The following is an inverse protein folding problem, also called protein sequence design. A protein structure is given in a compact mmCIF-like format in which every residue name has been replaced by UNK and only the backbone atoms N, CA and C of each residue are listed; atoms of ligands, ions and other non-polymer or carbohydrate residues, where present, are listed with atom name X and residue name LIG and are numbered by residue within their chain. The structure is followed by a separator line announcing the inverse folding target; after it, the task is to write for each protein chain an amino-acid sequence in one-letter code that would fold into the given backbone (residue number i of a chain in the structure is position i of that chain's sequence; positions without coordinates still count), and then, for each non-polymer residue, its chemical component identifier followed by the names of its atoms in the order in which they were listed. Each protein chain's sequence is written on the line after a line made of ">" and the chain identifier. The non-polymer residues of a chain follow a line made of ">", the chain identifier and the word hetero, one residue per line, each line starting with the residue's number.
data_IF_990802860160
#
_entry.id   IF_990802860160
#
_cell.length_a   1.000
_cell.length_b   1.000
_cell.length_c   1.000
_cell.angle_alpha   90.00
_cell.angle_beta   90.00
_cell.angle_gamma   90.00
#
_symmetry.space_group_name_H-M   'P 1'
#
loop_
_entity.id
_entity.type
_entity.pdbx_description
1 polymer ?
#
# COMPACT_ATOMS: atom_id res chain seq x y z
N UNK A 1 -14.90 1.77 9.44
CA UNK A 1 -14.89 1.71 8.25
C UNK A 1 -16.44 2.57 7.85
N UNK A 2 -16.80 3.15 6.87
CA UNK A 2 -17.80 3.24 6.89
C UNK A 2 -18.27 2.01 5.22
N UNK A 3 -19.75 1.95 5.31
CA UNK A 3 -20.32 0.65 5.16
C UNK A 3 -19.92 0.66 3.08
N UNK A 4 -19.83 1.39 2.99
CA UNK A 4 -19.76 1.78 1.21
C UNK A 4 -17.90 1.32 1.01
N UNK A 5 -17.50 1.10 1.57
CA UNK A 5 -16.08 0.56 1.48
C UNK A 5 -16.27 -0.65 1.22
N UNK A 6 -15.34 -1.21 0.19
CA UNK A 6 -14.80 -2.53 0.24
C UNK A 6 -13.50 -3.25 0.30
N UNK A 7 -13.04 -4.57 0.84
CA UNK A 7 -11.64 -4.84 1.19
C UNK A 7 -11.42 -4.62 -0.80
N UNK A 8 -10.08 -4.40 -0.54
CA UNK A 8 -9.42 -3.73 -1.95
C UNK A 8 -7.85 -4.95 -2.09
N UNK A 9 -7.15 -4.70 -1.04
CA UNK A 9 -5.60 -5.50 -0.87
C UNK A 9 -5.53 -6.10 0.69
N UNK A 10 -5.34 -7.18 0.86
CA UNK A 10 -4.76 -7.87 2.13
C UNK A 10 -3.25 -8.65 1.72
N UNK A 11 -2.93 -8.34 3.04
CA UNK A 11 -1.23 -8.95 3.22
C UNK A 11 -1.52 -9.52 5.00
N UNK A 12 -0.14 -10.84 5.24
CA UNK A 12 0.30 -11.00 6.41
C UNK A 12 1.65 -10.63 6.23
N UNK A 13 1.56 -9.31 7.83
CA UNK A 13 3.07 -8.91 7.53
C UNK A 13 3.08 -8.92 8.87
N UNK A 14 4.47 -9.27 9.51
CA UNK A 14 5.12 -9.35 10.87
C UNK A 14 4.23 -10.39 11.78
N UNK A 15 3.25 -11.15 10.87
CA UNK A 15 2.34 -11.85 12.26
C UNK A 15 0.98 -11.59 12.15
N UNK A 16 0.67 -10.47 11.54
CA UNK A 16 -0.31 -9.90 11.53
C UNK A 16 -0.82 -9.35 10.14
N UNK A 17 -2.61 -9.32 9.87
CA UNK A 17 -3.10 -9.42 8.44
C UNK A 17 -3.84 -7.77 8.47
N UNK A 18 -3.71 -6.96 7.20
CA UNK A 18 -3.73 -6.21 6.63
C UNK A 18 -4.27 -6.01 6.01
N UNK A 19 -5.29 -5.23 5.99
CA UNK A 19 -6.55 -5.14 5.05
C UNK A 19 -6.64 -3.95 4.55
N UNK A 20 -6.86 -3.07 3.46
CA UNK A 20 -6.72 -1.85 2.57
C UNK A 20 -7.99 -2.16 2.47
N UNK A 21 -8.76 -0.75 2.12
CA UNK A 21 -10.46 -0.77 1.70
C UNK A 21 -10.45 0.57 0.80
N UNK A 22 -11.34 0.36 -0.63
CA UNK A 22 -11.59 1.20 -1.38
C UNK A 22 -13.10 1.38 -1.53
N UNK A 23 -12.99 2.53 -1.99
CA UNK A 23 -14.70 3.22 -2.44
C UNK A 23 -15.35 1.88 -3.37
N UNK A 24 -16.51 1.56 -2.98
CA UNK A 24 -16.45 0.77 -4.18
C UNK A 24 -16.58 1.51 -5.91
N UNK A 25 -16.07 1.11 -6.90
CA UNK A 25 -17.13 1.28 -8.05
C UNK A 25 -18.29 2.08 -8.29
N UNK A 26 -18.55 2.42 -8.98
CA UNK A 26 -19.67 2.77 -9.51
C UNK A 26 -20.16 1.86 -10.61
N UNK A 27 -21.81 1.51 -11.08
CA UNK A 27 -22.35 0.64 -11.46
C UNK A 27 -21.23 1.08 -13.22
N UNK A 28 -20.38 0.03 -13.67
CA UNK A 28 -19.91 -0.09 -14.72
C UNK A 28 -18.35 1.14 -14.97
N UNK A 29 -17.95 1.19 -13.47
CA UNK A 29 -16.82 1.78 -13.40
C UNK A 29 -15.28 1.27 -12.50
N UNK A 30 -14.48 1.69 -12.63
CA UNK A 30 -13.31 1.54 -11.54
C UNK A 30 -13.77 2.07 -10.09
N UNK A 31 -12.70 1.19 -9.27
CA UNK A 31 -12.79 2.25 -7.75
C UNK A 31 -12.80 3.32 -7.71
N UNK A 32 -13.16 4.17 -6.93
CA UNK A 32 -13.02 6.01 -7.08
C UNK A 32 -11.72 6.31 -6.17
N UNK A 33 -11.27 7.18 -6.99
CA UNK A 33 -9.75 7.20 -7.18
C UNK A 33 -9.35 8.36 -5.53
N UNK A 34 -10.45 8.57 -4.55
CA UNK A 34 -9.86 9.06 -3.60
C UNK A 34 -9.89 8.46 -2.44
N UNK A 35 -9.48 8.83 -1.25
CA UNK A 35 -9.51 7.99 0.26
C UNK A 35 -9.10 6.65 0.56
N UNK A 36 -9.72 5.87 1.30
CA UNK A 36 -9.14 4.90 1.83
C UNK A 36 -9.29 4.58 3.45
N UNK A 37 -8.99 3.37 3.65
CA UNK A 37 -8.94 2.75 4.68
C UNK A 37 -7.11 1.82 4.84
N UNK A 38 -6.92 1.38 5.82
CA UNK A 38 -6.15 0.13 6.05
C UNK A 38 -6.37 0.12 7.75
N UNK A 39 -6.20 -1.16 8.14
CA UNK A 39 -6.92 -1.98 8.75
C UNK A 39 -5.90 -3.09 9.75
N UNK A 40 -5.29 -3.22 10.52
CA UNK A 40 -4.50 -4.36 11.20
C UNK A 40 -5.40 -5.19 12.25
N UNK A 41 -5.23 -6.52 12.01
CA UNK A 41 -5.76 -7.50 12.40
C UNK A 41 -5.35 -8.14 12.75
N UNK A 42 -5.71 -9.71 13.88
CA UNK A 42 -4.85 -10.45 14.67
C UNK A 42 -5.58 -11.85 13.55
N UNK A 43 -4.59 -12.65 13.62
CA UNK A 43 -4.82 -13.72 12.41
C UNK A 43 -6.27 -14.39 12.76
N UNK A 44 -6.63 -14.08 13.59
CA UNK A 44 -8.13 -14.23 14.53
C UNK A 44 -9.00 -13.48 13.55
N UNK A 45 -8.96 -12.60 13.17
CA UNK A 45 -10.03 -11.45 12.62
C UNK A 45 -10.09 -10.13 13.43
N UNK A 46 -9.52 -10.48 15.02
CA UNK A 46 -9.90 -9.24 15.47
C UNK A 46 -9.24 -7.91 15.48
N UNK A 47 -10.00 -6.69 15.09
CA UNK A 47 -9.18 -5.63 14.82
C UNK A 47 -8.21 -5.05 16.04
N UNK A 48 -6.61 -4.78 15.62
CA UNK A 48 -5.73 -4.22 16.53
C UNK A 48 -5.56 -2.67 16.46
N UNK A 49 -5.97 -2.02 15.08
CA UNK A 49 -5.64 -0.89 14.81
C UNK A 49 -5.92 -0.41 13.77
N UNK A 50 -6.40 1.34 13.70
CA UNK A 50 -6.37 1.69 12.42
C UNK A 50 -4.92 2.01 11.90
N UNK A 51 -4.88 2.50 10.59
CA UNK A 51 -3.61 3.30 10.22
C UNK A 51 -3.73 4.03 10.01
N UNK A 52 -3.25 5.18 9.97
CA UNK A 52 -3.65 6.59 9.66
C UNK A 52 -4.77 7.40 9.36
N UNK A 53 -5.18 8.38 8.64
CA UNK A 53 -6.18 9.01 8.32
C UNK A 53 -6.57 8.91 7.24
N UNK A 54 -7.75 8.73 6.39
CA UNK A 54 -8.57 8.09 5.42
C UNK A 54 -8.27 9.19 4.51
N UNK A 55 -7.77 10.71 4.86
CA UNK A 55 -7.20 11.50 3.34
C UNK A 55 -6.15 11.46 3.00
N UNK A 56 -5.14 10.54 3.68
CA UNK A 56 -3.87 10.17 3.29
C UNK A 56 -3.63 9.12 2.44
N UNK A 57 -5.17 8.41 2.24
CA UNK A 57 -4.96 7.52 1.24
C UNK A 57 -5.64 7.48 -0.32
N UNK A 58 -5.52 6.73 -1.00
CA UNK A 58 -5.92 6.97 -2.71
C UNK A 58 -6.15 5.29 -3.01
N UNK A 59 -7.09 5.00 -3.37
CA UNK A 59 -7.40 3.39 -3.32
C UNK A 59 -5.85 2.75 -2.93
N UNK A 60 -5.76 2.57 -1.61
CA UNK A 60 -4.55 1.70 -0.81
C UNK A 60 -4.56 0.39 -1.09
N UNK A 61 -3.47 -0.29 -1.71
CA UNK A 61 -3.62 -1.73 -2.14
C UNK A 61 -2.47 -2.50 -1.50
N UNK A 62 -1.48 -2.18 -2.26
CA UNK A 62 -0.23 -2.69 -2.05
C UNK A 62 0.59 -2.44 -0.81
N UNK A 63 0.65 -3.47 0.59
CA UNK A 63 1.48 -3.57 1.77
C UNK A 63 3.12 -4.04 2.04
N UNK A 64 3.78 -3.32 2.23
CA UNK A 64 5.28 -4.15 2.59
C UNK A 64 5.20 -3.56 4.06
N UNK A 65 6.07 -4.60 5.02
CA UNK A 65 6.59 -4.24 6.04
C UNK A 65 7.84 -3.79 5.63
N UNK A 66 8.81 -2.87 6.21
CA UNK A 66 10.00 -2.47 5.88
C UNK A 66 10.69 -3.51 7.14
N UNK A 67 11.51 -4.72 6.62
CA UNK A 67 12.48 -5.57 7.15
C UNK A 67 13.43 -4.67 8.23
N UNK A 68 13.51 -5.22 9.50
CA UNK A 68 14.03 -4.95 10.35
C UNK A 68 15.71 -4.21 10.21
N UNK A 69 15.75 -3.28 10.52
CA UNK A 69 17.25 -2.63 10.79
C UNK A 69 17.58 -2.22 8.66
N UNK A 70 16.29 -1.56 8.50
CA UNK A 70 15.79 -1.25 7.00
C UNK A 70 16.21 0.48 7.20
N UNK A 71 17.38 1.12 8.15
CA UNK A 71 17.92 2.24 8.21
C UNK A 71 16.47 3.05 8.93
N UNK A 72 16.26 4.33 8.45
CA UNK A 72 14.98 5.18 8.73
C UNK A 72 13.53 4.96 8.87
N UNK A 73 13.60 3.61 8.13
CA UNK A 73 12.01 3.22 7.90
C UNK A 73 12.31 1.84 8.22
N UNK A 74 13.27 1.66 9.72
CA UNK A 74 13.14 0.16 10.61
C UNK A 74 11.73 -0.08 10.93
N UNK A 75 10.74 -1.15 10.66
CA UNK A 75 9.64 -1.64 10.65
C UNK A 75 8.57 -0.95 10.20
N UNK A 76 8.71 0.11 9.33
CA UNK A 76 7.40 1.26 8.70
C UNK A 76 6.90 0.39 8.07
N UNK A 77 5.54 0.09 7.88
CA UNK A 77 4.75 -0.16 6.89
C UNK A 77 4.21 0.84 5.84
N UNK A 78 4.56 0.72 4.58
CA UNK A 78 4.64 1.00 3.67
C UNK A 78 3.62 0.51 3.01
N UNK A 79 2.53 2.03 2.57
CA UNK A 79 1.21 1.35 1.51
C UNK A 79 1.10 2.02 0.31
N UNK A 80 1.19 1.26 -0.59
CA UNK A 80 1.18 1.85 -2.23
C UNK A 80 -0.44 2.07 -2.20
N UNK A 81 -0.40 3.50 -3.05
CA UNK A 81 -1.74 3.80 -3.31
C UNK A 81 -2.23 3.84 -4.87
N UNK A 82 -2.78 2.95 -5.47
CA UNK A 82 -2.87 2.90 -6.95
C UNK A 82 -3.36 3.97 -7.13
N UNK A 83 -4.48 4.63 -6.80
CA UNK A 83 -4.97 5.75 -7.98
C UNK A 83 -3.72 7.24 -7.79
N UNK A 84 -3.31 7.43 -6.75
CA UNK A 84 -2.20 8.62 -6.96
C UNK A 84 -0.82 8.00 -7.50
N UNK A 85 -0.35 6.66 -7.07
CA UNK A 85 0.88 5.98 -7.35
C UNK A 85 1.72 6.31 -6.28
N UNK A 86 1.26 7.03 -5.16
CA UNK A 86 2.73 7.23 -4.16
C UNK A 86 2.62 5.74 -3.20
N UNK A 87 3.40 6.12 -2.88
CA UNK A 87 3.67 5.29 -1.40
C UNK A 87 4.22 5.39 -0.30
N UNK A 88 3.01 5.74 0.62
CA UNK A 88 3.38 6.54 1.91
C UNK A 88 3.69 5.37 3.02
N UNK A 89 4.15 5.97 3.99
CA UNK A 89 5.04 5.53 5.09
C UNK A 89 4.32 5.47 6.75
N UNK A 90 4.30 4.63 7.14
CA UNK A 90 3.55 4.96 8.63
C UNK A 90 4.69 4.02 9.51
N UNK A 91 4.81 4.55 10.64
CA UNK A 91 5.31 4.05 11.89
C UNK A 91 4.65 4.06 12.89
N UNK A 92 5.19 2.54 13.35
CA UNK A 92 4.16 2.14 14.85
C UNK A 92 4.03 2.77 15.72
N UNK A 93 3.87 3.17 16.44
CA UNK A 93 3.23 4.10 17.81
C UNK A 93 2.15 3.14 18.64
N UNK A 94 2.51 2.17 19.70
CA UNK A 94 1.59 1.19 20.14
C UNK A 94 1.11 0.76 19.66
N UNK A 95 -0.36 0.64 20.00
CA UNK A 95 -1.53 0.39 19.09
C UNK A 95 -2.19 0.88 17.82
N UNK A 96 -1.40 2.09 17.31
CA UNK A 96 -1.40 3.10 16.30
C UNK A 96 -0.36 3.07 15.32
N UNK A 97 -0.80 3.56 13.55
CA UNK A 97 0.53 3.55 13.03
C UNK A 97 0.22 5.44 12.84
N UNK A 98 1.32 6.49 12.70
CA UNK A 98 1.41 7.28 12.22
C UNK A 98 2.04 7.70 10.77
N UNK A 99 1.64 8.63 10.12
CA UNK A 99 2.23 8.79 9.48
C UNK A 99 3.49 9.48 9.02
N UNK A 100 4.19 9.26 8.60
CA UNK A 100 5.45 9.54 8.75
C UNK A 100 6.25 10.24 7.31
N UNK A 101 5.25 10.66 5.76
CA UNK A 101 5.98 10.78 5.17
C UNK A 101 5.15 10.15 3.46
N UNK A 102 6.29 9.74 2.64
CA UNK A 102 6.37 9.38 1.71
C UNK A 102 7.04 8.94 0.83
N UNK A 103 7.44 8.20 0.07
CA UNK A 103 8.20 8.02 -0.73
C UNK A 103 9.08 9.14 -1.81
N UNK A 104 10.11 9.54 -1.76
CA UNK A 104 10.10 10.59 -2.95
C UNK A 104 9.96 10.25 -4.29
N UNK A 105 9.10 9.29 -5.00
CA UNK A 105 8.82 8.83 -6.39
C UNK A 105 7.35 8.36 -5.92
N UNK A 106 6.40 8.51 -7.54
CA UNK A 106 5.92 8.50 -7.85
C UNK A 106 5.53 7.17 -8.89
N UNK A 107 5.02 6.27 -8.79
CA UNK A 107 4.31 4.74 -9.50
C UNK A 107 3.17 4.72 -10.43
N UNK A 108 2.80 5.35 -11.21
CA UNK A 108 1.20 5.20 -11.79
C UNK A 108 0.99 3.52 -11.35
N UNK A 109 -0.53 3.98 -10.89
CA UNK A 109 -0.91 2.31 -10.85
C UNK A 109 -0.20 1.48 -9.83
N UNK A 110 0.52 2.06 -9.01
CA UNK A 110 1.40 0.80 -8.18
C UNK A 110 0.31 -0.11 -7.19
N UNK A 111 0.14 -1.66 -7.42
CA UNK A 111 -0.81 -2.30 -6.60
C UNK A 111 0.38 -2.87 -5.67
N UNK A 112 1.17 -3.79 -5.98
CA UNK A 112 1.85 -4.67 -5.27
C UNK A 112 3.57 -3.87 -4.70
N UNK A 113 3.77 -4.14 -3.78
CA UNK A 113 4.92 -4.14 -2.92
C UNK A 113 5.51 -5.14 -2.43
N UNK A 114 6.59 -5.42 -2.37
CA UNK A 114 7.13 -6.57 -1.19
C UNK A 114 8.88 -6.23 -1.10
N UNK A 115 9.53 -6.11 0.17
CA UNK A 115 11.03 -6.26 -0.04
C UNK A 115 11.50 -7.35 -0.20
N UNK A 116 12.61 -8.10 -1.05
CA UNK A 116 13.61 -8.71 -1.13
C UNK A 116 13.64 -9.71 0.15
N UNK A 117 13.98 -11.09 0.39
CA UNK A 117 14.00 -11.86 1.25
C UNK A 117 15.75 -12.10 1.44
N UNK A 118 16.39 -11.65 0.36
CA UNK A 118 18.08 -11.93 0.20
C UNK A 118 18.37 -12.94 -1.11
N UNK A 119 19.28 -13.47 -1.33
CA UNK A 119 20.01 -14.48 -2.01
C UNK A 119 19.44 -13.87 -3.61
N UNK A 120 18.63 -15.18 -4.22
CA UNK A 120 17.85 -15.05 -5.32
C UNK A 120 16.73 -14.06 -5.57
N UNK A 121 15.94 -13.76 -4.02
CA UNK A 121 14.97 -12.89 -4.13
C UNK A 121 15.25 -10.84 -4.47
N UNK A 122 16.57 -10.65 -4.37
CA UNK A 122 17.21 -9.72 -4.27
C UNK A 122 17.43 -9.14 -3.01
N UNK A 123 18.11 -8.18 -2.88
CA UNK A 123 18.31 -7.25 -1.62
C UNK A 123 17.15 -7.16 -0.51
N UNK A 124 17.43 -7.65 0.71
CA UNK A 124 16.31 -7.26 1.92
C UNK A 124 16.29 -5.77 1.73
N UNK A 125 17.01 -5.31 1.84
CA UNK A 125 16.66 -3.39 0.98
C UNK A 125 16.24 -3.02 -0.12
N UNK A 126 15.81 -4.02 -1.04
CA UNK A 126 15.31 -3.62 -2.45
C UNK A 126 13.67 -4.08 -2.18
N UNK A 127 12.68 -2.89 -2.18
CA UNK A 127 11.27 -3.15 -2.41
C UNK A 127 11.04 -3.32 -3.67
N UNK A 128 10.71 -4.42 -4.30
CA UNK A 128 9.54 -4.66 -5.65
C UNK A 128 8.72 -4.16 -5.92
N UNK A 129 8.53 -3.49 -6.77
CA UNK A 129 7.04 -3.06 -6.71
C UNK A 129 6.17 -3.77 -7.96
N UNK A 130 5.05 -3.82 -8.79
CA UNK A 130 4.60 -3.87 -10.06
C UNK A 130 3.14 -2.86 -9.48
N UNK A 131 3.16 -2.51 -10.97
CA UNK A 131 2.13 -1.10 -11.23
C UNK A 131 1.48 -1.97 -12.63
N UNK A 132 0.58 -0.80 -13.17
CA UNK A 132 -0.40 -0.92 -14.26
C UNK A 132 -0.19 0.55 -14.59
N UNK A 133 0.18 1.55 -14.84
CA UNK A 133 0.11 2.65 -15.79
C UNK A 133 -1.00 2.32 -16.63
N UNK A 134 -2.10 3.81 -16.17
CA UNK A 134 -3.11 3.70 -16.93
C UNK A 134 -3.43 5.40 -17.06
N UNK A 135 -4.39 5.65 -17.81
CA UNK A 135 -5.12 6.73 -18.13
C UNK A 135 -6.76 6.78 -17.35
N UNK A 136 -6.91 7.59 -16.43
CA UNK A 136 -8.60 8.09 -15.93
C UNK A 136 -9.34 8.31 -17.47
N UNK A 137 -10.35 7.72 -17.81
CA UNK A 137 -11.38 8.15 -18.50
C UNK A 137 -13.01 7.90 -17.80
N UNK A 138 -13.41 9.34 -17.23
CA UNK A 138 -14.58 8.75 -16.40
C UNK A 138 -14.22 8.11 -15.45
N UNK A 139 -15.19 7.36 -14.97
CA UNK A 139 -14.88 6.10 -13.93
C UNK A 139 -13.82 5.04 -14.39
N UNK A 140 -13.50 4.85 -15.34
CA UNK A 140 -13.12 3.97 -16.03
C UNK A 140 -11.22 4.02 -16.51
N UNK A 141 -10.34 2.97 -15.94
CA UNK A 141 -9.21 2.83 -16.67
C UNK A 141 -8.80 2.36 -18.46
N UNK A 142 -8.09 3.31 -18.25
CA UNK A 142 -7.98 2.81 -20.25
C UNK A 142 -6.77 3.33 -20.43
N UNK A 143 -5.81 2.62 -21.69
CA UNK A 143 -4.33 2.65 -21.89
C UNK A 143 -3.64 1.97 -21.09
N UNK A 144 -4.08 0.65 -20.12
CA UNK A 144 -3.39 -0.03 -19.42
C UNK A 144 -2.55 -0.67 -19.57
N UNK A 145 -1.43 -0.35 -19.05
CA UNK A 145 -0.10 -1.15 -19.14
C UNK A 145 0.61 -2.18 -18.02
N UNK A 146 1.79 -2.39 -17.82
CA UNK A 146 2.02 -3.71 -17.11
C UNK A 146 3.78 -3.22 -16.90
N UNK A 147 3.97 -2.79 -15.64
CA UNK A 147 5.54 -2.67 -15.41
C UNK A 147 6.07 -3.62 -13.68
N UNK A 148 7.29 -4.20 -14.13
CA UNK A 148 7.93 -4.57 -12.58
C UNK A 148 9.18 -3.48 -12.69
N UNK A 149 9.42 -2.80 -11.33
CA UNK A 149 10.86 -2.38 -10.74
C UNK A 149 10.78 -2.34 -9.53
N UNK A 150 11.94 -1.94 -9.08
CA UNK A 150 12.50 -2.09 -7.88
C UNK A 150 13.19 -0.67 -7.36
N UNK A 151 12.88 -0.33 -6.42
CA UNK A 151 13.29 0.78 -5.48
C UNK A 151 14.47 0.39 -4.70
N UNK A 152 15.58 0.68 -4.47
CA UNK A 152 17.07 0.56 -3.78
C UNK A 152 17.49 1.72 -3.29
N UNK A 153 17.92 1.83 -1.83
CA UNK A 153 18.64 3.01 -1.25
C UNK A 153 19.75 3.51 -1.86
N UNK A 154 19.71 5.16 -1.78
CA UNK A 154 20.56 6.18 -2.30
C UNK A 154 21.73 5.40 -1.43
N UNK A 155 22.81 4.75 -2.06
CA UNK A 155 24.14 4.38 -1.67
C UNK A 155 25.18 5.98 -0.82
#
# INVERSE_FOLDING_TARGET
>A
IPEWYAPFGIAALGGHIFVTYASRAPVNGNDAPVGGYVDEFDPRGRLIAHVGASTQFDEPWGLALAPRGFGRLDRDLLVANFGSGRINIYGPRGRTWNYRGRMPITVPGVWGISFGTGDMSGARTSLFYVAGPHRWHGASEVDVHGVFGVIVPSG
#
